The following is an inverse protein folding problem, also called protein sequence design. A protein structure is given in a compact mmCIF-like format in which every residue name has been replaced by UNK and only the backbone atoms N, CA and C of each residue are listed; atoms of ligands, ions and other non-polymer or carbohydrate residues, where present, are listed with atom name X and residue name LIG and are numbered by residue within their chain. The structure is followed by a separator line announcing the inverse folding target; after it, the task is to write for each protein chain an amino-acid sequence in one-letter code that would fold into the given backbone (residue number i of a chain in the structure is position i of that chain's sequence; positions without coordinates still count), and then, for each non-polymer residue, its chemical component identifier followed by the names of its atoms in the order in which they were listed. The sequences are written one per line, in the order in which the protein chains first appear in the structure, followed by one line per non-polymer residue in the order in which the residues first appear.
data_IF_448454374673
#
_entry.id   IF_448454374673
#
_cell.length_a   1.000
_cell.length_b   1.000
_cell.length_c   1.000
_cell.angle_alpha   90.00
_cell.angle_beta   90.00
_cell.angle_gamma   90.00
#
_symmetry.space_group_name_H-M   'P 1'
#
loop_
_entity.id
_entity.type
_entity.pdbx_description
1 polymer ?
#
# COMPACT_ATOMS: atom_id res chain seq x y z
N UNK A 1 -74.28 39.65 -11.03
CA UNK A 1 -74.27 38.18 -11.40
C UNK A 1 -73.75 37.40 -11.86
N UNK A 2 -72.78 36.68 -12.01
CA UNK A 2 -71.60 35.76 -12.40
C UNK A 2 -71.92 35.09 -13.35
N UNK A 3 -71.48 34.81 -14.43
CA UNK A 3 -70.16 33.80 -14.72
C UNK A 3 -69.52 34.25 -16.04
N UNK A 4 -68.22 33.75 -15.71
CA UNK A 4 -66.90 33.76 -16.61
C UNK A 4 -67.15 32.26 -17.87
N UNK A 5 -66.97 33.11 -19.12
CA UNK A 5 -66.02 32.09 -19.80
C UNK A 5 -64.87 32.85 -20.99
N UNK A 6 -64.03 31.93 -21.12
CA UNK A 6 -63.08 31.99 -22.12
C UNK A 6 -62.05 33.69 -22.63
N UNK A 7 -61.33 33.09 -22.67
CA UNK A 7 -60.87 33.60 -24.02
C UNK A 7 -58.80 33.53 -23.57
N UNK A 8 -58.18 32.54 -24.97
CA UNK A 8 -56.83 31.96 -24.88
C UNK A 8 -56.04 32.60 -25.93
N UNK A 9 -55.38 33.09 -25.82
CA UNK A 9 -54.10 33.25 -27.05
C UNK A 9 -54.02 34.73 -27.35
N UNK A 10 -53.52 35.63 -27.05
CA UNK A 10 -52.46 36.64 -27.77
C UNK A 10 -51.47 37.46 -27.47
N UNK A 11 -50.23 37.34 -28.12
CA UNK A 11 -48.97 38.42 -28.45
C UNK A 11 -47.68 37.51 -27.76
N UNK A 12 -46.78 37.43 -27.88
CA UNK A 12 -45.60 38.13 -28.99
C UNK A 12 -45.01 39.28 -27.76
N UNK A 13 -43.13 39.37 -28.33
CA UNK A 13 -42.44 39.82 -27.67
C UNK A 13 -42.05 40.11 -26.58
N UNK A 14 -40.83 39.79 -26.07
CA UNK A 14 -39.81 40.97 -25.73
C UNK A 14 -38.76 40.30 -25.41
N UNK A 15 -37.40 40.80 -25.91
CA UNK A 15 -35.68 40.52 -25.42
C UNK A 15 -35.88 40.90 -23.77
N UNK A 16 -35.02 40.24 -23.40
CA UNK A 16 -34.19 40.52 -22.28
C UNK A 16 -32.90 39.56 -22.13
N UNK A 17 -32.18 40.41 -22.06
CA UNK A 17 -30.57 39.47 -21.68
C UNK A 17 -30.11 38.46 -20.51
N UNK A 18 -30.06 37.37 -20.29
CA UNK A 18 -29.54 36.76 -19.14
C UNK A 18 -28.31 36.16 -19.49
N UNK A 19 -27.19 36.88 -19.03
CA UNK A 19 -25.70 36.65 -18.52
C UNK A 19 -25.45 35.09 -18.15
N UNK A 20 -25.63 34.00 -18.28
CA UNK A 20 -24.94 33.13 -18.09
C UNK A 20 -23.21 33.51 -17.80
N UNK A 21 -23.43 33.74 -16.27
CA UNK A 21 -22.08 33.62 -15.36
C UNK A 21 -21.30 31.87 -15.53
N UNK A 22 -20.24 32.39 -16.12
CA UNK A 22 -19.65 31.11 -16.80
C UNK A 22 -19.33 30.12 -15.23
N UNK A 23 -19.95 29.30 -14.72
CA UNK A 23 -19.42 28.08 -13.74
C UNK A 23 -18.29 27.27 -14.13
N UNK A 24 -16.89 28.00 -14.11
CA UNK A 24 -16.31 26.84 -14.66
C UNK A 24 -16.17 25.51 -13.54
N UNK A 25 -16.54 24.23 -14.09
CA UNK A 25 -16.52 23.73 -13.26
C UNK A 25 -15.12 23.33 -13.24
N UNK A 26 -13.97 23.05 -12.32
CA UNK A 26 -12.64 22.99 -12.61
C UNK A 26 -12.94 21.01 -12.52
N UNK A 27 -12.91 20.59 -13.72
CA UNK A 27 -12.87 19.05 -13.46
C UNK A 27 -11.28 18.83 -12.76
N UNK A 28 -11.46 18.56 -11.55
CA UNK A 28 -10.04 17.45 -10.85
C UNK A 28 -9.83 16.71 -11.71
N UNK A 29 -8.61 16.76 -12.30
CA UNK A 29 -7.66 15.98 -12.91
C UNK A 29 -8.08 14.61 -12.02
N UNK A 30 -8.03 13.75 -11.73
CA UNK A 30 -7.47 12.51 -11.13
C UNK A 30 -6.25 12.70 -11.37
N UNK A 31 -5.38 12.45 -10.76
CA UNK A 31 -4.18 12.13 -10.76
C UNK A 31 -3.99 10.72 -10.77
N UNK A 32 -3.53 9.90 -11.98
CA UNK A 32 -3.76 8.65 -11.99
C UNK A 32 -2.51 8.47 -11.11
N UNK A 33 -2.69 7.34 -9.61
CA UNK A 33 -1.92 7.11 -8.60
C UNK A 33 -0.85 6.55 -9.06
N UNK A 34 0.37 6.88 -9.14
CA UNK A 34 1.48 6.06 -9.59
C UNK A 34 2.21 4.98 -8.86
N UNK A 35 1.56 3.83 -8.66
CA UNK A 35 2.49 3.02 -7.65
C UNK A 35 3.37 2.66 -8.29
N UNK A 36 4.68 2.75 -7.47
CA UNK A 36 5.91 1.82 -7.15
C UNK A 36 6.24 1.08 -5.77
N UNK A 37 7.42 0.35 -5.95
CA UNK A 37 7.58 -0.76 -5.02
C UNK A 37 9.13 -0.64 -4.44
N UNK A 38 9.49 -0.85 -3.27
CA UNK A 38 11.48 -0.71 -2.90
C UNK A 38 11.56 -2.22 -3.89
N UNK A 39 13.22 -2.05 -4.31
CA UNK A 39 13.44 -3.62 -4.78
C UNK A 39 14.28 -4.20 -3.76
N UNK A 40 14.20 -3.61 -2.41
CA UNK A 40 14.97 -4.12 -1.41
C UNK A 40 14.62 -3.38 -0.11
N UNK A 41 14.78 -3.79 1.06
CA UNK A 41 14.39 -3.22 2.42
C UNK A 41 15.53 -1.27 2.37
N UNK A 42 14.40 -0.55 2.26
CA UNK A 42 14.85 0.92 2.40
C UNK A 42 14.62 2.01 3.67
N UNK A 43 15.04 2.78 3.79
CA UNK A 43 14.80 3.78 4.96
C UNK A 43 13.83 4.34 4.30
N UNK A 44 12.97 5.26 5.52
CA UNK A 44 11.75 6.40 4.68
C UNK A 44 12.47 7.31 5.95
N UNK A 45 12.02 8.61 5.34
CA UNK A 45 12.54 9.63 5.96
C UNK A 45 11.36 10.86 5.92
N UNK A 46 11.28 11.36 7.11
CA UNK A 46 10.34 12.27 7.74
C UNK A 46 10.28 13.32 6.27
N UNK A 47 11.87 14.26 5.86
CA UNK A 47 11.79 15.67 5.28
C UNK A 47 13.06 15.02 4.24
N UNK A 48 13.03 15.59 3.24
CA UNK A 48 14.09 15.55 1.90
C UNK A 48 15.28 16.25 2.05
N UNK A 49 15.69 16.92 3.85
CA UNK A 49 17.04 17.21 3.85
C UNK A 49 18.25 16.76 4.31
N UNK A 50 19.38 17.41 3.52
CA UNK A 50 20.54 16.25 4.12
C UNK A 50 20.93 16.30 5.27
N UNK A 51 21.25 14.91 5.62
CA UNK A 51 21.67 14.34 6.88
C UNK A 51 20.40 13.93 7.81
N UNK A 52 19.13 13.64 7.04
CA UNK A 52 17.74 13.36 7.77
C UNK A 52 17.81 12.23 8.30
N UNK A 53 17.38 11.68 9.28
CA UNK A 53 17.70 10.75 10.29
C UNK A 53 16.52 9.99 9.73
N UNK A 54 16.67 8.48 9.42
CA UNK A 54 15.68 7.27 9.04
C UNK A 54 14.23 7.39 10.25
N UNK A 55 13.04 7.51 9.84
CA UNK A 55 12.26 7.44 10.78
C UNK A 55 11.60 6.06 10.68
N UNK A 56 11.88 5.09 9.61
CA UNK A 56 11.91 3.90 9.23
C UNK A 56 12.22 3.15 8.13
N UNK A 57 11.83 1.69 8.08
CA UNK A 57 12.41 0.82 7.38
C UNK A 57 11.20 1.01 6.68
N UNK A 58 10.90 0.66 5.16
CA UNK A 58 9.93 0.27 4.39
C UNK A 58 10.68 -1.32 3.66
N UNK A 59 9.90 -2.56 3.33
CA UNK A 59 10.67 -3.35 3.46
C UNK A 59 10.04 -3.68 1.85
N UNK A 60 11.28 -4.65 0.90
CA UNK A 60 11.21 -4.78 -0.57
C UNK A 60 9.41 -5.01 -1.03
N UNK A 61 9.32 -5.06 -2.13
CA UNK A 61 7.82 -5.45 -2.72
C UNK A 61 6.86 -4.29 -1.61
N UNK A 62 7.04 -3.58 -0.86
CA UNK A 62 5.54 -3.13 -0.26
C UNK A 62 5.43 -1.82 -1.07
N UNK A 63 3.45 -1.95 -1.18
CA UNK A 63 3.14 -1.03 -2.65
C UNK A 63 2.98 0.49 -1.97
N UNK A 64 3.99 1.37 -2.62
CA UNK A 64 3.66 2.46 -2.07
C UNK A 64 3.08 3.48 -3.67
N UNK A 65 2.27 4.67 -2.70
CA UNK A 65 1.93 5.69 -3.74
C UNK A 65 3.06 6.53 -4.47
N UNK A 66 3.60 7.12 -5.69
CA UNK A 66 4.15 7.77 -5.81
C UNK A 66 3.47 9.13 -5.50
N UNK A 67 4.08 10.41 -4.67
CA UNK A 67 3.14 11.56 -4.76
C UNK A 67 4.27 12.65 -5.14
N UNK A 68 5.58 12.52 -5.17
CA UNK A 68 6.22 13.74 -6.13
C UNK A 68 7.48 12.59 -6.18
N UNK A 69 8.48 13.00 -7.35
CA UNK A 69 9.94 12.56 -7.29
C UNK A 69 10.58 14.90 -7.16
N UNK A 70 11.66 14.12 -6.68
CA UNK A 70 12.37 15.55 -6.10
C UNK A 70 14.06 14.84 -6.39
N UNK A 71 14.63 15.03 -8.01
CA UNK A 71 15.87 14.58 -7.64
C UNK A 71 16.25 12.96 -7.72
N UNK A 72 17.09 12.98 -6.56
CA UNK A 72 17.41 11.58 -6.03
C UNK A 72 16.80 10.97 -4.84
N UNK A 73 15.34 11.35 -4.86
CA UNK A 73 14.28 11.66 -3.93
C UNK A 73 13.19 11.27 -4.52
N UNK A 74 12.27 10.84 -3.84
CA UNK A 74 10.93 10.62 -4.16
C UNK A 74 9.69 10.40 -2.87
N UNK A 75 8.80 11.41 -2.84
CA UNK A 75 7.92 11.39 -1.55
C UNK A 75 6.45 10.38 -2.27
N UNK A 76 6.86 9.74 -1.44
CA UNK A 76 5.31 8.35 -0.98
C UNK A 76 4.54 8.32 -0.36
N UNK A 77 3.47 7.80 0.11
CA UNK A 77 2.72 7.60 0.63
C UNK A 77 2.67 5.67 0.87
N UNK A 78 3.04 5.00 2.06
CA UNK A 78 2.36 4.47 2.26
C UNK A 78 1.18 3.46 2.89
N UNK A 79 0.49 3.00 2.62
CA UNK A 79 -0.82 2.09 3.50
C UNK A 79 -0.65 1.18 3.71
N UNK A 80 -1.38 0.69 5.11
CA UNK A 80 -1.28 -0.50 5.77
C UNK A 80 -2.17 -0.80 7.16
N UNK A 81 -1.80 -1.80 7.68
CA UNK A 81 -2.71 -2.16 8.88
C UNK A 81 -1.77 -2.25 10.09
N UNK A 82 -2.48 -1.35 11.35
CA UNK A 82 -1.40 -2.18 12.48
C UNK A 82 -2.58 -2.39 13.54
N UNK A 83 -2.42 -3.67 14.38
CA UNK A 83 -3.27 -3.77 15.52
C UNK A 83 -2.81 -2.79 16.53
N UNK A 84 -4.41 -2.46 16.85
CA UNK A 84 -4.90 -2.13 17.96
C UNK A 84 -3.46 -2.07 19.28
N UNK A 85 -3.15 -0.72 19.81
CA UNK A 85 -1.58 -0.66 20.51
C UNK A 85 -0.80 0.28 20.31
N UNK A 86 0.22 -0.68 19.98
CA UNK A 86 1.42 0.17 19.53
C UNK A 86 1.46 0.59 17.67
N UNK A 87 1.51 1.79 17.33
CA UNK A 87 1.87 2.35 16.21
C UNK A 87 3.64 1.61 15.78
N UNK A 88 3.70 0.75 15.42
CA UNK A 88 5.15 0.34 15.31
C UNK A 88 5.57 -0.30 14.39
N UNK A 89 4.49 -0.88 13.89
CA UNK A 89 4.53 -1.34 12.29
C UNK A 89 3.47 -1.18 11.14
N UNK A 90 3.50 -0.81 10.04
CA UNK A 90 2.33 -1.26 9.18
C UNK A 90 2.70 -2.45 8.47
N UNK A 91 1.35 -3.16 8.33
CA UNK A 91 1.27 -4.62 7.20
C UNK A 91 0.31 -4.35 6.41
N UNK A 92 0.62 -5.02 4.97
CA UNK A 92 0.15 -4.68 4.01
C UNK A 92 -1.63 -5.11 4.11
N UNK A 93 -1.67 -6.35 4.61
CA UNK A 93 -3.27 -6.51 5.10
C UNK A 93 -3.85 -6.99 6.27
N UNK A 94 -5.35 -6.48 6.71
CA UNK A 94 -5.85 -7.01 8.16
C UNK A 94 -5.13 -8.02 8.45
N UNK A 95 -5.17 -8.24 9.36
CA UNK A 95 -5.09 -10.28 9.85
C UNK A 95 -3.83 -10.73 9.73
N UNK A 96 -3.08 -10.42 8.43
CA UNK A 96 -1.92 -11.13 7.99
C UNK A 96 -0.66 -10.11 8.34
N UNK A 97 0.37 -10.63 8.79
CA UNK A 97 1.81 -9.62 9.28
C UNK A 97 3.01 -10.24 8.05
N UNK A 98 2.17 -9.29 6.99
CA UNK A 98 3.10 -9.04 5.77
C UNK A 98 3.46 -8.04 6.04
N UNK A 99 5.02 -7.48 6.67
CA UNK A 99 5.63 -6.21 6.67
C UNK A 99 5.05 -5.63 5.82
N UNK A 100 5.18 -3.95 5.83
CA UNK A 100 5.52 -3.52 4.83
C UNK A 100 6.29 -2.06 5.54
N UNK A 101 5.94 -1.66 6.30
CA UNK A 101 6.58 -0.96 7.24
C UNK A 101 6.84 -1.07 8.71
N UNK A 102 8.44 -1.07 9.07
CA UNK A 102 8.91 -0.67 10.42
C UNK A 102 9.34 0.91 11.05
N UNK A 103 8.36 1.07 11.84
CA UNK A 103 8.67 2.81 12.00
C UNK A 103 9.24 2.67 13.30
N UNK A 104 10.21 4.13 13.19
CA UNK A 104 10.55 4.06 15.16
C UNK A 104 10.04 4.91 15.97
N UNK A 105 9.98 4.66 17.35
CA UNK A 105 8.79 5.06 18.31
C UNK A 105 8.85 6.52 18.18
N UNK A 106 9.76 7.12 18.40
CA UNK A 106 9.40 8.52 18.30
C UNK A 106 8.82 9.42 17.02
N UNK A 107 8.84 8.50 16.03
CA UNK A 107 8.23 8.91 14.63
C UNK A 107 6.65 8.29 14.27
N UNK A 108 6.43 7.53 15.28
CA UNK A 108 4.94 6.64 15.39
C UNK A 108 3.95 8.11 15.27
N UNK A 109 4.30 9.23 15.94
CA UNK A 109 2.98 9.99 15.75
C UNK A 109 2.71 10.87 13.99
N UNK A 110 4.07 10.41 13.95
CA UNK A 110 4.02 10.86 12.02
C UNK A 110 2.66 9.90 11.02
N UNK A 111 2.36 8.79 12.10
CA UNK A 111 0.67 8.04 11.15
C UNK A 111 -0.27 8.47 11.21
N UNK A 112 -0.86 8.35 10.31
CA UNK A 112 -2.34 9.34 10.32
C UNK A 112 -2.87 7.85 9.99
N UNK A 113 -4.20 7.95 11.55
CA UNK A 113 -5.14 6.75 11.19
C UNK A 113 -6.04 7.14 10.33
N UNK A 114 -6.70 6.05 10.22
CA UNK A 114 -8.05 5.99 9.44
C UNK A 114 -9.03 5.58 9.99
N UNK A 115 -9.96 4.43 9.37
CA UNK A 115 -10.55 3.69 9.74
C UNK A 115 -10.29 2.68 10.87
N UNK A 116 -10.88 1.51 12.00
CA UNK A 116 -10.83 0.71 12.62
C UNK A 116 -11.85 -0.48 11.69
N UNK A 117 -11.26 -1.77 12.06
CA UNK A 117 -11.74 -2.82 12.05
C UNK A 117 -11.43 -3.72 13.18
N UNK A 118 -12.32 -4.75 13.38
CA UNK A 118 -12.24 -5.97 14.03
C UNK A 118 -12.25 -6.93 14.00
N UNK A 119 -11.12 -7.55 13.71
CA UNK A 119 -11.44 -9.08 12.73
C UNK A 119 -12.41 -10.20 13.45
N UNK A 120 -13.12 -10.82 12.76
CA UNK A 120 -14.13 -11.35 13.59
C UNK A 120 -13.73 -13.21 13.76
N UNK A 121 -12.64 -13.43 13.38
CA UNK A 121 -12.06 -14.75 13.81
C UNK A 121 -11.19 -14.91 15.06
N UNK A 122 -10.35 -13.02 14.94
CA UNK A 122 -9.42 -13.47 15.92
C UNK A 122 -9.88 -12.07 17.29
N UNK A 123 -11.00 -11.59 16.86
CA UNK A 123 -11.71 -10.20 18.15
C UNK A 123 -10.46 -9.47 18.13
N UNK A 124 -9.47 -9.77 17.32
CA UNK A 124 -8.23 -7.92 17.11
C UNK A 124 -8.51 -7.26 16.70
N UNK A 125 -8.60 -5.52 17.04
CA UNK A 125 -9.02 -4.39 16.47
C UNK A 125 -7.65 -4.05 15.84
N UNK A 126 -8.01 -3.58 14.29
CA UNK A 126 -7.01 -3.53 13.57
C UNK A 126 -7.26 -2.19 12.73
N UNK A 127 -6.44 -1.02 12.58
CA UNK A 127 -6.37 0.25 12.22
C UNK A 127 -5.94 0.51 11.18
N UNK A 128 -6.52 0.61 10.06
CA UNK A 128 -5.76 1.19 8.46
C UNK A 128 -5.44 2.84 8.95
N UNK A 129 -3.93 2.54 8.50
CA UNK A 129 -3.36 3.95 8.09
C UNK A 129 -2.60 4.49 7.70
N UNK A 130 -1.87 5.70 7.25
CA UNK A 130 -1.03 5.99 6.00
C UNK A 130 0.08 6.74 6.69
N UNK A 131 1.28 6.58 6.41
CA UNK A 131 2.79 7.50 6.13
C UNK A 131 3.15 8.05 4.86
N UNK A 132 3.39 9.68 5.10
CA UNK A 132 4.00 9.82 4.21
C UNK A 132 5.29 10.08 4.47
N UNK A 133 6.76 9.85 3.51
CA UNK A 133 7.66 10.48 3.88
C UNK A 133 8.84 10.19 2.30
N UNK A 134 9.72 10.07 2.91
CA UNK A 134 10.91 10.43 1.76
C UNK A 134 12.10 9.31 1.53
N UNK A 135 11.96 9.01 -0.05
CA UNK A 135 12.79 7.33 0.05
C UNK A 135 14.07 7.99 -1.05
N UNK A 136 14.90 6.86 -1.59
CA UNK A 136 15.61 7.34 -2.44
C UNK A 136 14.73 6.40 -3.70
N UNK A 137 14.89 7.26 -5.07
CA UNK A 137 14.02 7.03 -6.01
C UNK A 137 14.73 6.12 -6.58
N UNK A 138 15.84 5.81 -7.21
CA UNK A 138 16.88 4.81 -7.87
C UNK A 138 16.01 3.54 -7.15
N UNK A 139 16.03 3.35 -5.89
CA UNK A 139 15.64 1.72 -5.33
C UNK A 139 13.78 1.67 -5.62
N UNK A 140 13.38 2.39 -6.19
CA UNK A 140 11.86 2.06 -6.62
C UNK A 140 12.01 1.69 -8.16
N UNK A 141 10.95 0.67 -7.69
CA UNK A 141 10.22 0.05 -9.69
C UNK A 141 8.72 0.17 -9.54
N UNK A 142 8.12 0.19 -10.68
CA UNK A 142 6.78 0.39 -10.66
C UNK A 142 6.84 -1.30 -11.57
N UNK A 143 7.84 -2.55 -11.60
CA UNK A 143 7.46 -4.05 -11.84
C UNK A 143 7.49 -4.62 -10.56
N UNK A 144 6.16 -4.76 -9.79
CA UNK A 144 6.17 -5.64 -8.67
C UNK A 144 6.63 -7.25 -9.05
N UNK A 145 6.21 -7.73 -10.51
CA UNK A 145 6.12 -8.94 -11.24
C UNK A 145 7.90 -9.69 -11.41
N UNK A 146 8.97 -8.26 -11.34
CA UNK A 146 9.93 -8.80 -11.66
C UNK A 146 10.90 -8.86 -9.96
N UNK A 147 9.98 -7.60 -8.70
CA UNK A 147 10.95 -8.72 -7.63
C UNK A 147 10.06 -10.13 -7.43
N UNK A 148 8.29 -10.50 -7.52
CA UNK A 148 8.48 -11.76 -7.50
C UNK A 148 8.82 -12.60 -8.50
N UNK A 149 9.35 -12.60 -9.58
CA UNK A 149 10.14 -13.52 -10.65
C UNK A 149 11.34 -14.02 -9.47
N UNK A 150 11.85 -12.85 -9.40
CA UNK A 150 13.49 -12.88 -8.17
C UNK A 150 13.26 -13.81 -7.16
N UNK A 151 12.14 -13.19 -6.22
CA UNK A 151 12.11 -14.41 -4.82
C UNK A 151 11.82 -15.67 -5.32
N UNK A 152 10.50 -15.78 -6.47
CA UNK A 152 10.89 -17.54 -6.61
C UNK A 152 11.46 -18.19 -7.36
N UNK A 153 12.46 -17.23 -7.97
CA UNK A 153 14.00 -18.00 -8.82
C UNK A 153 14.57 -18.57 -6.88
N UNK A 154 14.74 -17.39 -6.58
CA UNK A 154 15.62 -17.62 -5.22
C UNK A 154 15.09 -18.55 -4.47
N UNK A 155 13.34 -18.51 -3.99
CA UNK A 155 13.06 -19.78 -3.48
C UNK A 155 13.20 -21.09 -3.76
N UNK A 156 13.04 -21.31 -5.06
CA UNK A 156 13.40 -22.56 -6.01
C UNK A 156 14.90 -23.19 -5.80
N UNK A 157 15.90 -22.14 -6.12
CA UNK A 157 17.40 -22.53 -5.91
C UNK A 157 17.85 -22.86 -4.12
N UNK A 158 17.12 -22.43 -3.25
CA UNK A 158 17.54 -22.65 -2.02
C UNK A 158 16.76 -23.40 -1.47
N UNK A 159 15.53 -23.39 -1.78
CA UNK A 159 14.58 -24.89 -0.79
C UNK A 159 14.71 -25.91 -1.36
N UNK A 160 14.91 -25.95 -2.75
CA UNK A 160 14.94 -27.53 -3.11
C UNK A 160 16.19 -28.40 -3.10
N UNK A 161 17.36 -27.79 -2.59
CA UNK A 161 18.71 -27.93 -2.25
C UNK A 161 19.19 -29.33 -1.54
N UNK A 162 18.10 -29.60 -0.48
CA UNK A 162 18.05 -30.74 0.35
C UNK A 162 16.95 -32.08 0.32
N UNK A 163 15.33 -30.92 -0.41
CA UNK A 163 14.73 -31.78 -0.29
C UNK A 163 13.43 -31.44 -1.38
N UNK A 164 12.23 -31.90 -1.46
CA UNK A 164 11.20 -30.95 -2.22
C UNK A 164 11.02 -29.47 -1.56
N UNK A 165 10.73 -28.14 -1.93
CA UNK A 165 10.26 -27.74 -1.24
C UNK A 165 8.74 -27.59 -1.17
N UNK A 166 8.35 -26.93 -0.22
CA UNK A 166 6.75 -26.66 -0.05
C UNK A 166 6.44 -25.64 -0.91
N UNK A 167 5.08 -26.56 -1.00
CA UNK A 167 4.39 -25.20 -1.92
C UNK A 167 3.65 -23.96 -1.11
N UNK A 168 4.08 -22.73 -2.02
CA UNK A 168 3.32 -21.47 -1.52
C UNK A 168 1.93 -21.89 -0.46
N UNK A 169 1.34 -22.48 -0.99
CA UNK A 169 -0.39 -22.95 -0.16
C UNK A 169 -0.47 -23.42 0.90
N UNK A 170 0.55 -23.88 1.10
CA UNK A 170 0.95 -24.92 2.21
C UNK A 170 0.28 -24.67 3.81
N UNK A 171 1.32 -23.43 4.10
CA UNK A 171 0.61 -22.71 5.09
C UNK A 171 0.21 -21.48 4.70
N UNK A 172 -0.21 -20.64 6.40
CA UNK A 172 -0.58 -19.10 5.81
C UNK A 172 0.53 -18.02 6.11
N UNK A 173 -0.19 -16.61 5.66
CA UNK A 173 1.08 -15.87 6.19
C UNK A 173 1.48 -15.84 7.16
N UNK A 174 1.35 -15.80 8.39
CA UNK A 174 1.42 -15.59 9.54
C UNK A 174 2.74 -16.80 9.80
N UNK A 175 2.04 -18.08 9.25
CA UNK A 175 2.95 -19.34 9.22
C UNK A 175 4.09 -19.26 8.41
N UNK A 176 3.97 -18.82 7.53
CA UNK A 176 5.50 -18.64 7.05
C UNK A 176 6.83 -18.25 7.54
N UNK A 177 6.49 -17.17 7.98
CA UNK A 177 7.60 -16.15 9.14
C UNK A 177 8.57 -17.38 9.34
N UNK A 178 8.36 -18.04 10.46
CA UNK A 178 8.81 -19.40 11.45
C UNK A 178 8.95 -20.30 10.87
N UNK A 179 8.68 -20.80 9.52
CA UNK A 179 8.96 -21.70 8.24
C UNK A 179 10.10 -21.64 7.78
N UNK A 180 10.05 -20.77 7.42
CA UNK A 180 11.68 -20.04 6.54
C UNK A 180 12.37 -19.85 7.40
N UNK A 181 12.20 -19.18 8.68
CA UNK A 181 13.30 -19.32 9.83
C UNK A 181 13.97 -20.25 10.47
N UNK A 182 13.09 -21.55 9.88
CA UNK A 182 13.28 -22.87 10.83
C UNK A 182 14.60 -23.29 9.72
N UNK A 183 14.35 -23.08 8.48
CA UNK A 183 15.36 -23.76 7.68
C UNK A 183 16.38 -22.88 7.12
N UNK A 184 16.45 -21.40 7.27
CA UNK A 184 17.04 -20.02 6.80
C UNK A 184 18.87 -20.24 7.37
N UNK A 185 19.18 -21.08 8.15
CA UNK A 185 20.85 -21.04 7.91
C UNK A 185 21.15 -22.62 7.38
N UNK A 186 20.05 -23.77 7.66
CA UNK A 186 20.50 -24.78 6.68
C UNK A 186 20.35 -24.04 4.96
N UNK A 187 19.93 -23.72 4.86
CA UNK A 187 19.81 -23.17 3.50
C UNK A 187 20.61 -22.06 3.14
N UNK A 188 21.36 -21.59 3.82
CA UNK A 188 22.69 -20.66 3.22
C UNK A 188 21.64 -19.32 2.86
N UNK A 189 20.80 -18.92 3.85
CA UNK A 189 20.01 -17.46 3.47
C UNK A 189 20.45 -16.43 4.04
N UNK A 190 20.63 -15.13 3.49
CA UNK A 190 21.00 -13.93 4.05
C UNK A 190 19.81 -13.52 4.66
N UNK A 191 19.95 -12.66 5.68
CA UNK A 191 18.65 -12.20 5.90
C UNK A 191 17.82 -11.30 4.74
N UNK A 192 18.74 -10.93 4.14
CA UNK A 192 17.85 -9.96 2.47
C UNK A 192 17.06 -11.24 1.93
N UNK A 193 17.60 -12.00 1.49
CA UNK A 193 17.22 -13.36 0.87
C UNK A 193 15.66 -14.07 1.55
N UNK A 194 16.32 -14.13 2.98
CA UNK A 194 15.31 -14.78 4.22
C UNK A 194 13.96 -13.62 3.68
N UNK A 195 13.94 -12.97 4.05
CA UNK A 195 12.79 -11.60 4.17
C UNK A 195 12.36 -11.60 2.79
N UNK A 196 12.99 -11.37 1.56
CA UNK A 196 12.27 -11.57 0.49
C UNK A 196 11.30 -13.23 -0.25
N UNK A 197 12.06 -14.18 0.67
CA UNK A 197 11.35 -15.33 0.28
C UNK A 197 10.23 -15.12 1.39
N UNK A 198 10.17 -15.21 2.08
CA UNK A 198 9.04 -15.06 3.41
C UNK A 198 7.88 -13.86 2.30
N UNK A 199 8.38 -12.77 2.38
CA UNK A 199 7.36 -12.05 1.88
C UNK A 199 6.60 -12.18 0.81
N UNK A 200 7.55 -13.34 -0.46
CA UNK A 200 6.56 -13.86 -1.20
C UNK A 200 6.10 -15.01 -1.06
N UNK A 201 6.18 -16.09 -0.13
CA UNK A 201 5.33 -16.69 0.75
C UNK A 201 4.15 -16.42 1.12
N UNK A 202 3.88 -15.13 2.10
CA UNK A 202 3.53 -14.50 2.54
C UNK A 202 2.42 -14.26 1.67
N UNK A 203 2.00 -13.91 0.21
CA UNK A 203 1.33 -13.51 -1.00
C UNK A 203 0.96 -14.23 -1.17
N UNK A 204 1.67 -15.53 -1.21
CA UNK A 204 0.73 -16.48 -2.28
C UNK A 204 0.71 -17.61 -1.03
N UNK A 205 0.41 -17.34 0.10
CA UNK A 205 0.03 -18.32 1.08
C UNK A 205 -1.66 -18.89 1.13
N UNK A 206 -1.88 -19.31 1.94
CA UNK A 206 -3.80 -20.37 1.80
C UNK A 206 -4.44 -19.16 1.83
N UNK A 207 -4.54 -18.49 3.15
CA UNK A 207 -5.05 -17.24 3.29
C UNK A 207 -5.09 -15.94 2.38
N UNK A 208 -3.84 -16.04 1.31
CA UNK A 208 -3.97 -14.66 0.61
C UNK A 208 -4.80 -15.07 -0.74
N UNK A 209 -5.22 -16.04 -1.38
CA UNK A 209 -5.37 -16.41 -2.32
C UNK A 209 -6.70 -15.28 -3.29
N UNK A 210 -7.53 -14.76 -2.17
CA UNK A 210 -8.20 -13.63 -2.50
C UNK A 210 -7.67 -12.66 -3.22
N UNK A 211 -6.61 -12.26 -2.34
CA UNK A 211 -5.52 -10.41 -2.37
C UNK A 211 -4.51 -10.75 -3.68
N UNK A 212 -4.97 -11.94 -4.45
CA UNK A 212 -3.73 -12.10 -4.84
C UNK A 212 -4.03 -10.76 -6.19
N UNK A 213 -4.54 -10.03 -6.33
CA UNK A 213 -5.24 -9.62 -7.86
C UNK A 213 -4.83 -7.98 -7.52
N UNK A 214 -3.55 -8.09 -6.38
CA UNK A 214 -4.05 -6.22 -6.41
C UNK A 214 -2.04 -5.41 -6.37
#
# INVERSE_FOLDING_TARGET
MKLKAAFMGLVCCCLTALAYVGCGVAMARAFDEKVVYPVSDIAIFKTNQPNAKAIGLLTVGAKLILLKQQGSKAKIRIEGWYQHGTKRVLYAVQGRRILDLAIKKKAAVSIVEKEASTDPETGLVWHRATLDGWVASNMLTTDAEAIWARADKLFSMKCTACHERRVPGRYTANQWTSNVKAMASRAGLSKKERNLIIKFLQYRSKDMQEHRVN
#
